data_IF_336094274471
#
_entry.id   IF_336094274471
#
_cell.length_a   1.000
_cell.length_b   1.000
_cell.length_c   1.000
_cell.angle_alpha   90.00
_cell.angle_beta   90.00
_cell.angle_gamma   90.00
#
_symmetry.space_group_name_H-M   'P 1'
#
loop_
_entity.id
_entity.type
_entity.pdbx_description
1 polymer ?
#
# COMPACT_ATOMS: atom_id res chain seq x y z
N UNK A 1 3.74 4.50 34.08
CA UNK A 1 3.69 4.59 31.92
C UNK A 1 2.48 4.94 31.86
N UNK A 2 2.58 6.66 31.68
CA UNK A 2 1.55 6.85 31.06
C UNK A 2 2.01 6.63 29.43
N UNK A 3 0.74 5.74 28.84
CA UNK A 3 0.57 5.61 27.27
C UNK A 3 -0.25 6.79 26.87
N UNK A 4 0.67 7.72 26.11
CA UNK A 4 -0.13 7.98 25.59
C UNK A 4 -0.73 7.90 24.61
N UNK A 5 -2.30 8.59 24.54
CA UNK A 5 -3.04 8.52 22.77
C UNK A 5 -2.31 8.40 21.72
N UNK A 6 -2.27 7.43 20.33
CA UNK A 6 -1.30 7.81 18.91
C UNK A 6 -3.28 8.74 18.78
N UNK A 7 -2.77 9.67 18.55
CA UNK A 7 -3.59 10.55 17.74
C UNK A 7 -3.91 10.21 15.86
N UNK A 8 -3.02 9.89 15.73
CA UNK A 8 -2.68 9.39 13.99
C UNK A 8 -2.81 10.37 13.02
N UNK A 9 -2.63 11.57 14.07
CA UNK A 9 -2.81 13.07 13.46
C UNK A 9 -1.08 13.15 12.66
N UNK A 10 -0.50 13.58 11.88
CA UNK A 10 0.27 14.18 11.41
C UNK A 10 0.73 15.70 12.21
N UNK A 11 2.17 15.81 12.46
CA UNK A 11 2.34 16.77 12.90
C UNK A 11 2.22 18.33 11.78
N UNK A 12 1.70 19.43 12.84
CA UNK A 12 1.65 20.45 12.19
C UNK A 12 2.86 20.31 10.77
N UNK A 13 2.45 21.16 9.59
CA UNK A 13 3.20 21.42 8.47
C UNK A 13 3.97 20.11 7.78
N UNK A 14 3.76 19.04 8.53
CA UNK A 14 4.20 17.93 7.39
C UNK A 14 3.63 17.13 6.54
N UNK A 15 4.14 16.92 5.88
CA UNK A 15 3.65 16.13 4.20
C UNK A 15 4.07 14.70 4.67
N UNK A 16 2.34 13.80 4.55
CA UNK A 16 2.92 12.27 4.15
C UNK A 16 3.37 11.60 3.14
N UNK A 17 4.04 10.49 3.18
CA UNK A 17 4.50 9.66 2.03
C UNK A 17 4.28 8.22 2.68
N UNK A 18 3.16 7.87 1.41
CA UNK A 18 3.07 6.63 1.35
C UNK A 18 4.36 6.24 0.19
N UNK A 19 5.33 4.72 -0.07
CA UNK A 19 5.88 4.54 -0.31
C UNK A 19 5.86 2.75 -0.76
N UNK A 20 4.80 2.25 -1.34
CA UNK A 20 4.62 0.90 -1.58
C UNK A 20 5.41 0.04 -2.61
N UNK A 21 5.81 -1.14 -2.47
CA UNK A 21 6.50 -1.88 -3.54
C UNK A 21 5.13 -3.05 -3.70
N UNK A 22 4.82 -3.53 -5.08
CA UNK A 22 3.82 -4.24 -5.83
C UNK A 22 4.62 -5.31 -6.49
N UNK A 23 3.88 -6.37 -6.63
CA UNK A 23 4.40 -7.46 -7.66
C UNK A 23 3.50 -6.49 -9.23
N UNK A 24 4.64 -6.93 -10.20
CA UNK A 24 4.61 -6.32 -11.47
C UNK A 24 2.88 -7.04 -12.03
N UNK A 25 2.73 -6.38 -12.95
CA UNK A 25 1.33 -7.04 -14.09
C UNK A 25 0.23 -6.07 -13.85
N UNK A 26 0.18 -5.53 -13.07
CA UNK A 26 -1.14 -4.31 -12.94
C UNK A 26 -0.81 -3.31 -14.11
N UNK A 27 -2.03 -2.72 -14.33
CA UNK A 27 -2.08 -2.11 -15.51
C UNK A 27 -1.47 -0.39 -14.89
N UNK A 28 -1.54 0.68 -15.58
CA UNK A 28 -1.13 1.84 -14.80
C UNK A 28 -2.53 2.75 -14.71
N UNK A 29 -3.54 2.65 -15.01
CA UNK A 29 -4.84 2.93 -14.35
C UNK A 29 -4.86 2.08 -13.20
N UNK A 30 -5.03 0.68 -12.96
CA UNK A 30 -4.91 0.05 -11.78
C UNK A 30 -4.32 0.37 -10.63
N UNK A 31 -2.85 0.88 -10.98
CA UNK A 31 -1.86 1.73 -10.17
C UNK A 31 -1.91 3.17 -9.55
N UNK A 32 -2.63 3.92 -11.02
CA UNK A 32 -3.40 4.93 -10.32
C UNK A 32 -4.51 5.18 -9.34
N UNK A 33 -5.28 3.96 -9.16
CA UNK A 33 -6.65 3.86 -8.85
C UNK A 33 -5.86 4.01 -7.48
N UNK A 34 -5.19 2.72 -6.81
CA UNK A 34 -4.59 2.32 -5.83
C UNK A 34 -4.05 3.60 -4.97
N UNK A 35 -3.14 4.37 -5.75
CA UNK A 35 -2.28 5.57 -5.37
C UNK A 35 -3.24 6.57 -5.05
N UNK A 36 -4.41 7.09 -5.64
CA UNK A 36 -5.34 7.90 -5.24
C UNK A 36 -6.01 7.51 -4.18
N UNK A 37 -6.66 6.10 -3.75
CA UNK A 37 -7.35 5.90 -2.57
C UNK A 37 -6.04 5.69 -1.60
N UNK A 38 -5.42 5.37 -1.82
CA UNK A 38 -4.21 5.12 -0.48
C UNK A 38 -4.10 6.62 0.15
N UNK A 39 -3.79 7.68 -1.10
CA UNK A 39 -3.44 8.99 -0.23
C UNK A 39 -4.80 9.15 0.32
N UNK A 40 -6.37 9.12 -0.21
CA UNK A 40 -7.50 9.95 -0.01
C UNK A 40 -7.30 9.43 2.00
N UNK A 41 -7.06 8.08 1.67
CA UNK A 41 -7.45 7.16 3.07
C UNK A 41 -6.36 7.89 4.17
N UNK A 42 -5.30 7.69 3.91
CA UNK A 42 -4.41 8.54 5.10
C UNK A 42 -4.56 9.79 5.40
N UNK A 43 -5.02 10.39 4.18
CA UNK A 43 -5.61 11.94 4.56
C UNK A 43 -6.62 12.14 5.17
N UNK A 44 -7.16 11.55 5.23
CA UNK A 44 -8.36 11.14 6.15
C UNK A 44 -8.13 10.52 7.32
N UNK A 45 -7.16 9.50 7.55
CA UNK A 45 -6.54 9.30 8.76
C UNK A 45 -6.27 10.34 9.92
N UNK A 46 -5.44 11.03 8.96
CA UNK A 46 -4.50 11.92 9.84
C UNK A 46 -5.05 13.26 10.02
N UNK A 47 -6.81 13.76 9.26
CA UNK A 47 -6.80 15.08 9.33
C UNK A 47 -6.27 15.93 9.00
N UNK A 48 -6.00 15.35 7.25
CA UNK A 48 -4.81 16.35 6.31
C UNK A 48 -5.64 16.58 5.05
N UNK A 49 -5.36 17.83 4.55
CA UNK A 49 -5.74 17.55 3.37
C UNK A 49 -5.15 16.79 2.04
N UNK A 50 -5.77 16.47 1.66
CA UNK A 50 -5.27 14.72 0.34
C UNK A 50 -3.94 15.29 -0.63
N UNK A 51 -3.63 16.74 -0.94
CA UNK A 51 -2.87 17.51 -1.36
C UNK A 51 -1.42 17.33 -0.57
N UNK A 52 -1.31 17.06 0.47
CA UNK A 52 -0.17 16.83 1.59
C UNK A 52 0.14 15.36 1.90
N UNK A 53 -0.29 14.46 0.60
CA UNK A 53 -0.29 13.06 1.53
C UNK A 53 0.28 12.75 -0.55
N UNK A 54 1.21 12.32 -0.86
CA UNK A 54 1.74 11.66 -1.35
C UNK A 54 1.74 9.68 -1.12
N UNK A 55 1.43 8.82 -2.59
CA UNK A 55 1.38 7.82 -2.74
C UNK A 55 2.51 7.23 -3.92
N UNK A 56 3.41 6.49 -3.81
CA UNK A 56 4.12 5.68 -5.07
C UNK A 56 4.43 4.52 -5.17
N UNK A 57 4.28 3.83 -5.59
CA UNK A 57 4.25 1.95 -5.97
C UNK A 57 5.52 2.15 -7.25
N UNK A 58 6.15 0.82 -6.58
CA UNK A 58 7.48 0.24 -7.20
C UNK A 58 7.24 -0.79 -7.54
N UNK A 59 7.35 -1.37 -8.88
CA UNK A 59 7.05 -2.94 -9.70
C UNK A 59 8.42 -3.69 -9.07
N UNK A 60 7.57 -4.88 -8.50
CA UNK A 60 9.12 -5.76 -8.63
C UNK A 60 8.25 -7.27 -9.15
N UNK A 61 9.40 -8.05 -9.60
CA UNK A 61 9.15 -9.77 -10.16
C UNK A 61 8.54 -10.55 -9.08
N UNK A 62 7.13 -11.43 -9.03
CA UNK A 62 6.69 -11.93 -8.26
C UNK A 62 7.90 -13.37 -7.27
N UNK A 63 8.76 -13.12 -8.78
CA UNK A 63 9.83 -14.28 -8.31
C UNK A 63 10.73 -14.31 -6.91
N UNK A 64 10.75 -12.43 -6.97
CA UNK A 64 11.96 -11.50 -6.30
C UNK A 64 11.03 -11.64 -4.61
N UNK A 65 9.51 -11.44 -4.32
CA UNK A 65 9.11 -11.59 -3.16
C UNK A 65 8.18 -12.85 -2.31
N UNK A 66 8.93 -13.10 -1.20
CA UNK A 66 8.50 -14.00 -0.35
C UNK A 66 7.26 -13.58 0.92
N UNK A 67 6.10 -14.54 1.52
CA UNK A 67 5.26 -13.95 2.32
C UNK A 67 4.96 -14.96 2.93
N UNK A 68 5.41 -15.22 4.04
CA UNK A 68 4.88 -16.57 5.26
C UNK A 68 5.80 -17.67 4.76
N UNK A 69 7.43 -17.72 4.08
CA UNK A 69 8.32 -18.22 4.06
C UNK A 69 7.83 -18.84 2.33
N UNK A 70 6.79 -18.89 1.43
CA UNK A 70 7.00 -18.85 0.33
C UNK A 70 6.61 -18.06 -0.71
N UNK A 71 7.27 -17.86 -1.93
CA UNK A 71 7.30 -16.88 -2.91
C UNK A 71 5.86 -16.54 -3.45
N UNK A 72 5.57 -15.54 -3.53
CA UNK A 72 4.31 -14.87 -4.04
C UNK A 72 4.35 -15.65 -5.31
N UNK A 73 3.14 -15.76 -5.50
CA UNK A 73 2.42 -16.41 -7.17
C UNK A 73 2.38 -14.81 -8.21
N UNK A 74 2.47 -15.45 -9.56
CA UNK A 74 2.34 -13.50 -10.14
C UNK A 74 1.21 -13.47 -10.07
N UNK A 75 0.89 -12.36 -10.25
CA UNK A 75 -0.59 -11.50 -10.00
C UNK A 75 -1.63 -12.33 -11.26
N UNK A 76 -2.79 -12.53 -11.10
CA UNK A 76 -3.81 -12.89 -11.90
C UNK A 76 -3.64 -14.53 -12.35
N UNK A 77 -2.48 -15.03 -11.81
CA UNK A 77 -2.51 -16.64 -12.40
C UNK A 77 -3.43 -17.16 -11.66
N UNK A 78 -3.60 -18.28 -11.82
CA UNK A 78 -4.48 -19.90 -11.06
C UNK A 78 -3.98 -19.74 -9.65
N UNK A 79 -2.05 -19.86 -9.74
CA UNK A 79 -1.85 -20.15 -8.44
C UNK A 79 -2.19 -18.88 -7.28
N UNK A 80 -2.32 -17.59 -8.27
CA UNK A 80 -2.87 -16.54 -6.81
C UNK A 80 -4.19 -17.00 -6.36
N UNK A 81 -5.24 -17.64 -7.33
CA UNK A 81 -6.67 -17.58 -6.88
C UNK A 81 -6.32 -19.21 -5.73
N UNK A 82 -5.60 -20.19 -5.88
CA UNK A 82 -5.32 -20.72 -5.10
C UNK A 82 -4.89 -20.38 -3.38
N UNK A 83 -3.67 -19.42 -3.45
CA UNK A 83 -3.09 -18.99 -2.68
C UNK A 83 -3.85 -18.20 -1.58
N UNK A 84 -4.86 -17.46 -2.46
CA UNK A 84 -6.07 -16.49 -1.28
C UNK A 84 -7.25 -17.60 -1.31
N UNK A 85 -7.61 -18.38 -1.68
CA UNK A 85 -8.36 -19.34 -1.05
C UNK A 85 -7.84 -20.63 -0.10
N UNK A 86 -6.62 -20.50 0.37
CA UNK A 86 -5.71 -21.17 1.42
C UNK A 86 -5.48 -20.07 2.81
N UNK A 87 -5.78 -19.21 2.16
CA UNK A 87 -5.25 -17.81 3.46
C UNK A 87 -6.63 -17.90 4.24
#
# INVERSE_FOLDING_TARGET
MMITEDSGSLPEGQNGRISSTIRAGRTDEQKAEMRERLSALLAQRAGVDATTISATSRDIEASFTMEGGALLPEPGSAEEAAWKAAG
#
